data_IF_971803743285
#
_entry.id   IF_971803743285
#
_cell.length_a   1.000
_cell.length_b   1.000
_cell.length_c   1.000
_cell.angle_alpha   90.00
_cell.angle_beta   90.00
_cell.angle_gamma   90.00
#
_symmetry.space_group_name_H-M   'P 1'
#
loop_
_entity.id
_entity.type
_entity.pdbx_description
1 polymer ?
#
# COMPACT_ATOMS: atom_id res chain seq x y z
N UNK A 1 12.61 -5.76 -5.60
CA UNK A 1 11.72 -5.59 -4.52
C UNK A 1 10.42 -5.63 -4.21
N UNK A 2 10.01 -5.08 -5.38
CA UNK A 2 8.13 -5.17 -5.58
C UNK A 2 7.80 -6.76 -6.00
N UNK A 3 8.38 -7.38 -6.76
CA UNK A 3 8.11 -8.83 -6.65
C UNK A 3 8.39 -9.60 -5.58
N UNK A 4 9.14 -8.90 -4.63
CA UNK A 4 9.67 -10.28 -3.44
C UNK A 4 8.02 -10.82 -3.01
N UNK A 5 7.11 -10.45 -2.40
CA UNK A 5 6.20 -11.26 -2.00
C UNK A 5 5.53 -12.16 -3.31
N UNK A 6 6.17 -12.11 -4.49
CA UNK A 6 5.86 -13.55 -5.18
C UNK A 6 6.50 -14.67 -4.93
N UNK A 7 7.98 -14.23 -4.34
CA UNK A 7 8.65 -15.71 -3.68
C UNK A 7 8.43 -16.57 -2.86
N UNK A 8 7.64 -16.02 -2.06
CA UNK A 8 7.12 -16.06 -0.48
C UNK A 8 5.58 -16.89 -0.38
N UNK A 9 4.57 -16.32 -1.99
CA UNK A 9 3.56 -17.12 -1.69
C UNK A 9 3.12 -17.60 -3.11
N UNK A 10 2.88 -18.59 -3.19
CA UNK A 10 2.82 -19.70 -4.45
C UNK A 10 1.26 -19.16 -4.60
N UNK A 11 -0.25 -18.22 -3.97
CA UNK A 11 -1.32 -18.48 -4.31
C UNK A 11 -0.98 -16.86 -5.28
N UNK A 12 -0.13 -15.86 -4.70
CA UNK A 12 -0.14 -14.71 -5.53
C UNK A 12 1.18 -14.94 -6.74
N UNK A 13 1.91 -15.91 -6.42
CA UNK A 13 2.57 -15.68 -7.56
C UNK A 13 2.04 -16.82 -9.17
N UNK A 14 0.92 -17.28 -8.98
CA UNK A 14 -0.05 -18.03 -9.65
C UNK A 14 -0.91 -17.65 -10.20
N UNK A 15 -1.55 -16.29 -9.18
CA UNK A 15 -2.13 -15.19 -9.63
C UNK A 15 -1.86 -14.30 -10.95
N UNK A 16 -0.63 -13.91 -11.61
CA UNK A 16 0.24 -13.24 -12.52
C UNK A 16 0.89 -14.03 -13.25
N UNK A 17 0.23 -13.79 -14.96
CA UNK A 17 0.75 -14.44 -15.83
C UNK A 17 1.98 -13.95 -16.25
N UNK A 18 2.68 -12.58 -15.82
CA UNK A 18 3.82 -11.69 -16.20
C UNK A 18 4.16 -10.58 -14.89
N UNK A 19 4.66 -11.29 -14.41
CA UNK A 19 5.31 -10.57 -12.99
C UNK A 19 6.01 -8.87 -13.18
N UNK A 20 7.19 -9.31 -14.51
CA UNK A 20 7.56 -7.95 -14.40
C UNK A 20 6.73 -6.63 -15.18
N UNK A 21 5.50 -7.15 -15.88
CA UNK A 21 4.75 -6.11 -16.54
C UNK A 21 3.49 -5.25 -15.64
N UNK A 22 3.36 -6.49 -14.84
CA UNK A 22 2.31 -6.31 -13.34
C UNK A 22 3.12 -5.10 -12.89
N UNK A 23 4.66 -5.12 -12.44
CA UNK A 23 5.08 -4.18 -11.15
C UNK A 23 5.48 -3.16 -11.91
N UNK A 24 5.57 -3.65 -13.17
CA UNK A 24 6.28 -1.72 -14.02
C UNK A 24 4.65 -0.91 -14.45
N UNK A 25 3.23 -1.81 -14.26
CA UNK A 25 2.05 -1.11 -14.60
C UNK A 25 1.40 -0.37 -12.98
N UNK A 26 1.74 -1.39 -11.89
CA UNK A 26 1.71 -1.14 -10.21
C UNK A 26 2.85 0.47 -10.63
N UNK A 27 3.31 0.54 -10.93
CA UNK A 27 4.47 1.53 -10.75
C UNK A 27 3.87 2.85 -11.33
N UNK A 28 3.65 2.49 -12.57
CA UNK A 28 2.79 3.59 -13.48
C UNK A 28 1.28 4.02 -12.89
N UNK A 29 0.47 3.47 -12.01
CA UNK A 29 -0.53 3.53 -11.69
C UNK A 29 -0.35 4.38 -10.41
N UNK A 30 0.95 4.33 -9.60
CA UNK A 30 1.22 4.87 -8.47
C UNK A 30 2.48 6.24 -8.84
N UNK A 31 2.21 6.51 -10.12
CA UNK A 31 3.15 7.76 -10.40
C UNK A 31 4.23 7.69 -10.09
N UNK A 32 4.88 6.59 -10.09
CA UNK A 32 6.36 6.33 -10.09
C UNK A 32 7.58 6.16 -10.83
N UNK A 33 8.64 7.14 -11.45
CA UNK A 33 9.57 6.87 -12.32
C UNK A 33 9.28 5.84 -13.01
N UNK A 34 9.13 5.65 -14.71
CA UNK A 34 9.04 4.63 -15.76
C UNK A 34 10.19 3.80 -15.58
N UNK A 35 11.32 4.07 -14.49
CA UNK A 35 12.42 3.31 -14.73
C UNK A 35 12.76 2.97 -12.82
N UNK A 36 11.70 3.20 -12.52
CA UNK A 36 11.97 2.41 -11.02
C UNK A 36 12.43 1.58 -10.31
N UNK A 37 12.26 0.71 -11.32
CA UNK A 37 12.19 -0.73 -11.06
C UNK A 37 13.95 -1.42 -10.50
N UNK A 38 14.48 -0.18 -11.63
CA UNK A 38 15.80 -0.40 -12.03
C UNK A 38 17.19 0.28 -10.98
N UNK A 39 15.96 1.02 -10.25
CA UNK A 39 16.64 2.41 -8.73
C UNK A 39 16.75 1.01 -8.08
N UNK A 40 18.16 1.74 -6.95
CA UNK A 40 18.06 1.31 -5.61
C UNK A 40 17.33 2.06 -4.43
N UNK A 41 16.96 1.22 -3.82
CA UNK A 41 15.62 1.87 -2.16
C UNK A 41 16.23 3.02 -1.88
N UNK A 42 17.74 3.12 -1.93
CA UNK A 42 18.32 4.13 -1.16
C UNK A 42 18.35 5.45 -2.15
N UNK A 43 17.58 5.53 -3.48
CA UNK A 43 17.87 6.53 -4.55
C UNK A 43 16.56 7.15 -4.56
N UNK A 44 15.55 6.29 -3.91
CA UNK A 44 14.35 7.09 -4.20
C UNK A 44 13.84 7.80 -2.82
N UNK A 45 13.08 9.22 -3.24
CA UNK A 45 12.69 9.97 -2.14
C UNK A 45 11.92 9.09 -1.12
N UNK A 46 11.42 9.48 -0.02
CA UNK A 46 10.34 9.11 0.98
C UNK A 46 9.17 8.79 0.21
N UNK A 47 8.46 9.95 -0.57
CA UNK A 47 7.46 9.54 -1.21
C UNK A 47 7.03 8.23 -2.05
N UNK A 48 8.58 8.20 -3.07
CA UNK A 48 8.81 7.41 -3.61
C UNK A 48 8.88 5.76 -2.90
N UNK A 49 9.69 5.67 -2.12
CA UNK A 49 9.78 4.18 -1.53
C UNK A 49 8.34 4.35 -0.41
N UNK A 50 7.45 4.79 -0.34
CA UNK A 50 6.55 4.49 0.41
C UNK A 50 5.18 4.31 -1.03
N UNK A 51 5.44 4.70 -2.19
CA UNK A 51 4.54 3.77 -3.37
C UNK A 51 5.00 3.02 -3.30
N UNK A 52 6.52 2.55 -4.08
CA UNK A 52 7.01 1.17 -3.88
C UNK A 52 6.50 0.14 -3.52
N UNK A 53 6.86 0.69 -1.64
CA UNK A 53 5.60 -0.17 -0.52
C UNK A 53 4.58 -0.72 -1.06
N UNK A 54 3.67 0.31 -1.02
CA UNK A 54 2.23 -0.01 -1.51
C UNK A 54 2.31 -1.04 -3.35
N UNK A 55 2.95 -0.91 -3.97
CA UNK A 55 3.18 -1.68 -5.59
C UNK A 55 3.51 -3.08 -4.80
N UNK A 56 4.55 -3.03 -3.81
CA UNK A 56 4.82 -4.54 -3.48
C UNK A 56 3.68 -5.27 -2.46
N UNK A 57 3.05 -4.54 -1.22
CA UNK A 57 1.51 -4.93 -1.06
C UNK A 57 0.75 -5.79 -2.14
N UNK A 58 0.65 -4.60 -2.86
CA UNK A 58 -0.21 -5.00 -4.31
C UNK A 58 -0.16 -6.33 -4.77
N UNK A 59 0.93 -6.22 -5.12
CA UNK A 59 1.54 -7.13 -6.47
C UNK A 59 0.59 -9.04 -6.03
N UNK A 60 0.36 -9.15 -6.90
CA UNK A 60 -0.66 -10.44 -7.19
C UNK A 60 -1.91 -10.53 -6.30
N UNK A 61 -2.24 -9.60 -6.44
CA UNK A 61 -3.80 -9.09 -5.85
C UNK A 61 -4.51 -9.58 -4.29
N UNK A 62 -3.19 -9.03 -3.57
CA UNK A 62 -3.86 -9.63 -2.21
C UNK A 62 -5.55 -9.00 -1.91
N UNK A 63 -6.37 -10.29 -1.36
CA UNK A 63 -7.46 -9.82 -0.50
C UNK A 63 -7.57 -9.09 0.63
N UNK A 64 -6.52 -9.19 1.56
CA UNK A 64 -6.25 -8.06 2.72
C UNK A 64 -4.99 -7.55 2.08
N UNK A 65 -5.18 -6.07 2.72
CA UNK A 65 -3.36 -5.43 2.89
C UNK A 65 -3.40 -4.63 4.27
N UNK A 66 -2.69 -4.78 4.61
CA UNK A 66 -2.85 -3.75 6.51
C UNK A 66 -1.44 -2.99 6.21
N UNK A 67 -1.55 -1.46 6.98
CA UNK A 67 -0.76 -0.83 7.23
C UNK A 67 -0.37 -0.33 8.07
N UNK A 68 0.57 0.29 8.75
CA UNK A 68 0.47 0.70 9.78
C UNK A 68 1.27 2.01 9.33
N UNK A 69 0.69 2.95 10.13
CA UNK A 69 1.39 4.35 10.19
C UNK A 69 1.60 4.89 8.46
N UNK A 70 1.23 4.92 7.44
CA UNK A 70 1.45 4.48 6.24
C UNK A 70 2.00 6.12 5.19
N UNK A 71 1.58 7.00 6.47
CA UNK A 71 1.51 8.62 6.11
C UNK A 71 2.22 9.48 6.78
N UNK A 72 2.91 8.27 7.81
CA UNK A 72 3.61 9.18 8.76
C UNK A 72 5.19 10.20 8.64
N UNK A 73 6.02 9.70 7.99
CA UNK A 73 6.65 10.32 6.92
C UNK A 73 6.69 11.02 6.11
N UNK A 74 5.79 11.41 5.55
CA UNK A 74 4.61 12.43 4.19
C UNK A 74 4.70 13.94 4.84
N UNK A 75 5.10 14.86 4.24
CA UNK A 75 4.34 16.31 4.43
C UNK A 75 2.91 16.05 3.69
N UNK A 76 1.96 16.93 4.28
CA UNK A 76 0.68 17.21 4.58
C UNK A 76 0.05 17.38 2.85
N UNK A 77 0.58 17.68 1.71
CA UNK A 77 0.49 17.60 0.75
C UNK A 77 0.38 16.31 -0.43
N UNK A 78 1.61 15.60 0.40
CA UNK A 78 2.14 14.51 -0.26
C UNK A 78 0.78 13.27 0.12
N UNK A 79 0.66 13.41 1.24
CA UNK A 79 -0.05 12.70 1.90
C UNK A 79 -1.54 12.22 1.58
N UNK A 80 -2.31 13.66 0.66
CA UNK A 80 -3.45 13.38 0.09
C UNK A 80 -3.19 12.44 -1.01
N UNK A 81 -2.27 13.27 -2.12
CA UNK A 81 -2.23 12.51 -3.00
C UNK A 81 -1.57 10.85 -2.92
N UNK A 82 -1.18 10.54 -2.04
CA UNK A 82 -0.14 9.25 -2.02
C UNK A 82 -1.82 8.39 -1.27
N UNK A 83 -2.30 9.13 -0.50
CA UNK A 83 -3.88 8.12 0.15
C UNK A 83 -5.11 8.06 -1.26
N UNK A 84 -5.26 8.88 -2.03
CA UNK A 84 -5.85 8.99 -2.95
C UNK A 84 -5.36 7.66 -4.16
N UNK A 85 -3.96 7.36 -4.61
CA UNK A 85 -3.30 6.35 -4.87
C UNK A 85 -3.41 5.38 -4.20
N UNK A 86 -3.51 5.27 -3.19
CA UNK A 86 -3.74 4.06 -2.38
C UNK A 86 -4.89 3.80 -2.63
N UNK A 87 -6.11 3.87 -2.02
CA UNK A 87 -7.16 3.58 -2.35
C UNK A 87 -7.91 3.27 -3.50
N UNK A 88 -7.12 4.30 -4.44
CA UNK A 88 -8.00 3.81 -5.61
C UNK A 88 -7.16 2.22 -5.99
N UNK A 89 -6.07 2.30 -6.05
CA UNK A 89 -5.41 0.81 -6.18
C UNK A 89 -6.34 -0.66 -5.04
N UNK A 90 -6.43 0.04 -3.87
CA UNK A 90 -7.44 -0.97 -3.41
C UNK A 90 -8.74 -1.18 -3.80
N UNK A 91 -9.34 -0.43 -3.98
CA UNK A 91 -10.93 -0.14 -4.69
C UNK A 91 -10.52 -0.88 -6.08
N UNK A 92 -9.56 -0.99 -7.03
CA UNK A 92 -9.32 -1.82 -8.27
C UNK A 92 -9.07 -3.39 -8.20
N UNK A 93 -8.86 -3.49 -7.17
CA UNK A 93 -7.75 -5.15 -6.79
C UNK A 93 -9.32 -5.77 -5.90
N UNK A 94 -10.34 -5.07 -5.17
CA UNK A 94 -11.48 -5.16 -4.67
C UNK A 94 -10.12 -5.86 -3.29
N UNK A 95 -9.79 -5.45 -2.58
CA UNK A 95 -8.84 -5.43 -1.43
C UNK A 95 -9.50 -4.84 -0.45
N UNK A 96 -9.49 -5.42 1.27
CA UNK A 96 -9.81 -5.18 1.74
C UNK A 96 -8.64 -4.27 2.61
N UNK A 97 -8.76 -3.26 3.24
CA UNK A 97 -7.59 -2.33 3.94
C UNK A 97 -7.87 -2.26 5.10
N UNK A 98 -7.09 -2.67 5.96
CA UNK A 98 -6.97 -2.47 7.76
C UNK A 98 -5.68 -1.28 7.58
N UNK A 99 -5.85 -0.24 8.41
CA UNK A 99 -4.94 0.46 8.70
C UNK A 99 -4.77 1.14 9.83
N UNK A 100 -3.71 1.31 10.97
CA UNK A 100 -3.20 1.64 12.11
C UNK A 100 -2.84 2.93 11.63
N UNK A 101 -3.32 3.94 12.47
CA UNK A 101 -3.28 5.70 12.00
C UNK A 101 -3.65 5.99 13.29
N UNK A 102 -2.95 7.30 13.71
CA UNK A 102 -2.82 7.86 15.00
C UNK A 102 -3.62 9.57 14.02
N UNK A 103 -3.59 9.64 12.85
CA UNK A 103 -4.44 10.43 12.14
C UNK A 103 -6.16 10.18 12.00
N UNK A 104 -6.86 11.02 12.59
CA UNK A 104 -8.07 11.35 12.93
C UNK A 104 -9.03 11.54 11.32
N UNK A 105 -8.68 12.86 11.04
CA UNK A 105 -8.83 12.85 9.69
C UNK A 105 -9.55 12.02 8.68
N UNK A 106 -8.35 11.07 8.54
CA UNK A 106 -8.52 9.75 7.79
C UNK A 106 -10.28 9.18 7.94
N UNK A 107 -10.72 9.31 9.06
CA UNK A 107 -12.01 8.78 9.90
C UNK A 107 -13.14 8.82 8.10
N UNK A 108 -13.14 8.98 8.04
CA UNK A 108 -14.14 9.40 6.94
C UNK A 108 -13.68 8.93 5.31
N UNK A 109 -12.54 8.26 5.73
CA UNK A 109 -12.44 7.32 4.37
C UNK A 109 -12.69 5.69 4.88
N UNK A 110 -13.21 5.91 5.31
CA UNK A 110 -12.79 4.25 6.06
C UNK A 110 -14.75 3.44 5.67
N UNK A 111 -15.10 2.64 5.86
CA UNK A 111 -16.30 2.05 5.94
C UNK A 111 -16.39 1.51 7.51
N UNK A 112 -15.54 1.52 8.48
CA UNK A 112 -15.45 1.25 9.97
C UNK A 112 -13.80 1.46 10.73
N UNK A 113 -14.44 2.40 11.94
CA UNK A 113 -13.07 2.54 12.35
C UNK A 113 -13.52 2.04 14.01
N UNK A 114 -12.23 1.24 14.66
CA UNK A 114 -12.29 0.48 15.61
C UNK A 114 -11.28 1.57 16.92
N UNK A 115 -11.70 2.20 17.76
CA UNK A 115 -10.70 2.56 18.78
C UNK A 115 -10.03 1.41 19.52
N UNK A 116 -8.63 1.57 19.62
CA UNK A 116 -7.96 0.82 20.27
C UNK A 116 -8.49 0.73 21.59
N UNK A 117 -8.67 1.78 22.06
CA UNK A 117 -8.74 1.98 23.70
C UNK A 117 -10.43 0.92 23.96
N UNK A 118 -11.56 1.24 22.97
CA UNK A 118 -12.59 0.22 23.59
C UNK A 118 -12.20 -0.91 23.31
N UNK A 119 -11.24 -1.30 22.73
CA UNK A 119 -10.75 -3.00 22.94
C UNK A 119 -10.24 -3.31 24.45
N UNK A 120 -9.67 -2.71 24.48
CA UNK A 120 -8.82 -3.00 26.02
C UNK A 120 -9.67 -3.09 26.89
N UNK A 121 -10.46 -2.15 26.77
CA UNK A 121 -11.40 -2.08 28.01
C UNK A 121 -12.06 -2.90 28.45
N UNK A 122 -12.31 -3.69 26.90
CA UNK A 122 -13.62 -4.94 27.39
C UNK A 122 -12.85 -6.32 28.31
N UNK A 123 -11.68 -6.31 28.55
CA UNK A 123 -10.88 -7.66 29.30
C UNK A 123 -10.61 -7.39 30.74
N UNK A 124 -12.00 -6.46 31.42
CA UNK A 124 -11.82 -5.81 32.53
C UNK A 124 -12.94 -6.48 33.45
#
# INVERSE_FOLDING_TARGET
NILLPLYFSKIRSNSIINPQETAVQLCKQLRLPDDVINYKANSLSVGQQQRVAVARALIGNPSLIIADEPTSSIDSAAQQIFLDLMFEQIYKNESTLLMVSHDKSLSSRFDRLIDINEIITREN
#
